data_IF_815071064688
#
_entry.id   IF_815071064688
#
_cell.length_a   1.000
_cell.length_b   1.000
_cell.length_c   1.000
_cell.angle_alpha   90.00
_cell.angle_beta   90.00
_cell.angle_gamma   90.00
#
_symmetry.space_group_name_H-M   'P 1'
#
loop_
_entity.id
_entity.type
_entity.pdbx_description
1 polymer ?
#
# COMPACT_ATOMS: atom_id res chain seq x y z
N UNK A 1 -2.53 -9.51 -20.82
CA UNK A 1 -2.98 -8.40 -20.35
C UNK A 1 -2.02 -7.81 -19.82
N UNK A 2 -1.79 -7.69 -19.38
CA UNK A 2 -1.13 -6.65 -18.27
C UNK A 2 -0.87 -5.54 -18.81
N UNK A 3 -0.87 -4.89 -19.88
CA UNK A 3 -0.79 -3.77 -19.89
C UNK A 3 -0.61 -2.66 -18.68
N UNK A 4 -1.34 -2.76 -18.85
CA UNK A 4 -1.64 -1.70 -17.61
C UNK A 4 -1.33 -1.32 -16.38
N UNK A 5 -0.48 -2.86 -16.32
CA UNK A 5 -0.18 -2.72 -14.69
C UNK A 5 0.68 -1.51 -14.42
N UNK A 6 0.97 -0.84 -14.95
CA UNK A 6 1.63 0.61 -14.60
C UNK A 6 0.62 1.60 -14.33
N UNK A 7 -0.39 1.70 -15.22
CA UNK A 7 -1.44 2.69 -15.10
C UNK A 7 -1.40 3.45 -13.62
N UNK A 8 -2.20 4.53 -13.73
CA UNK A 8 -2.51 5.28 -12.31
C UNK A 8 -3.92 4.71 -13.10
N UNK A 9 -4.51 4.19 -11.86
CA UNK A 9 -6.15 3.97 -11.66
C UNK A 9 -6.14 4.98 -10.57
N UNK A 10 -8.04 5.23 -10.84
CA UNK A 10 -8.68 5.82 -9.98
C UNK A 10 -9.64 4.86 -9.30
N UNK A 11 -9.45 4.86 -8.05
CA UNK A 11 -10.57 3.90 -7.06
C UNK A 11 -11.55 4.96 -6.15
N UNK A 12 -12.41 4.62 -6.28
CA UNK A 12 -13.58 5.62 -5.51
C UNK A 12 -14.48 4.49 -4.88
N UNK A 13 -15.30 4.50 -3.55
CA UNK A 13 -16.26 4.43 -2.89
C UNK A 13 -16.49 5.23 -2.27
N UNK A 14 -18.39 4.64 -1.62
CA UNK A 14 -18.75 5.66 -0.84
C UNK A 14 -19.24 4.33 0.58
N UNK A 15 -19.02 5.69 1.19
CA UNK A 15 -18.68 5.07 2.50
C UNK A 15 -20.09 5.40 3.22
N UNK A 16 -20.55 3.91 4.24
CA UNK A 16 -22.13 4.34 5.18
C UNK A 16 -22.24 5.51 5.53
N UNK A 17 -22.98 6.08 5.34
CA UNK A 17 -23.34 7.44 5.42
C UNK A 17 -23.41 8.95 4.27
N UNK A 18 -23.40 7.88 3.26
CA UNK A 18 -23.14 8.81 1.89
C UNK A 18 -21.98 9.79 1.68
N UNK A 19 -20.76 9.28 2.62
CA UNK A 19 -19.65 10.34 2.35
C UNK A 19 -18.66 9.28 1.04
N UNK A 20 -18.04 10.53 0.28
CA UNK A 20 -17.03 9.93 -0.58
C UNK A 20 -15.96 9.80 -0.22
N UNK A 21 -15.20 8.87 -0.91
CA UNK A 21 -13.49 8.48 -0.42
C UNK A 21 -12.96 8.15 -1.68
N UNK A 22 -12.12 9.10 -2.44
CA UNK A 22 -11.25 8.56 -3.40
C UNK A 22 -9.51 7.94 -3.51
N UNK A 23 -9.54 7.48 -3.86
CA UNK A 23 -7.78 6.97 -3.75
C UNK A 23 -7.28 6.85 -5.09
N UNK A 24 -6.25 7.30 -6.18
CA UNK A 24 -5.63 7.12 -6.70
C UNK A 24 -4.64 6.23 -6.64
N UNK A 25 -4.33 4.79 -7.66
CA UNK A 25 -3.02 3.88 -7.35
C UNK A 25 -2.23 3.97 -8.58
N UNK A 26 -0.96 3.79 -8.53
CA UNK A 26 -0.01 3.45 -9.36
C UNK A 26 0.89 2.30 -8.95
N UNK A 27 1.18 1.13 -9.99
CA UNK A 27 1.73 0.22 -9.27
C UNK A 27 3.19 0.50 -9.77
N UNK A 28 3.99 0.87 -9.08
CA UNK A 28 5.57 0.78 -9.24
C UNK A 28 6.21 -0.21 -9.94
N UNK A 29 6.32 -1.26 -9.16
CA UNK A 29 6.73 -2.34 -9.59
C UNK A 29 6.41 -4.26 -8.98
N UNK A 30 6.31 -5.09 -9.84
CA UNK A 30 5.30 -6.23 -9.28
C UNK A 30 6.49 -7.27 -8.69
N UNK A 31 6.33 -7.81 -7.87
CA UNK A 31 7.59 -8.88 -6.96
C UNK A 31 7.00 -10.07 -6.76
N UNK A 32 5.77 -10.85 -7.54
CA UNK A 32 5.06 -11.85 -6.75
C UNK A 32 5.77 -12.64 -5.80
N UNK A 33 4.62 -12.70 -4.69
CA UNK A 33 3.09 -12.47 -5.24
C UNK A 33 3.09 -10.56 -4.42
N UNK A 34 3.76 -10.14 -4.47
CA UNK A 34 3.18 -8.91 -3.92
C UNK A 34 3.71 -7.77 -4.94
N UNK A 35 3.22 -6.58 -4.60
CA UNK A 35 2.97 -5.58 -5.50
C UNK A 35 3.68 -4.40 -5.01
N UNK A 36 4.64 -3.15 -5.04
CA UNK A 36 5.06 -2.16 -4.62
C UNK A 36 3.93 -1.12 -5.19
N UNK A 37 3.34 -0.37 -4.62
CA UNK A 37 2.23 0.63 -4.88
C UNK A 37 2.30 1.83 -4.29
N UNK A 38 2.28 2.79 -5.41
CA UNK A 38 2.06 4.19 -4.90
C UNK A 38 0.57 4.75 -4.54
N UNK A 39 0.24 5.73 -3.29
CA UNK A 39 -0.85 5.68 -3.45
C UNK A 39 -1.01 6.86 -3.40
N UNK A 40 -2.34 7.50 -4.02
CA UNK A 40 -2.59 8.96 -3.47
C UNK A 40 -3.86 9.27 -2.93
N UNK A 41 -4.21 9.64 -2.26
CA UNK A 41 -5.69 9.78 -1.14
C UNK A 41 -6.14 11.09 -1.66
N UNK A 42 -7.58 11.15 -2.24
CA UNK A 42 -7.84 12.83 -2.48
C UNK A 42 -8.58 13.01 -1.44
N UNK A 43 -9.11 12.26 -0.60
CA UNK A 43 -9.49 12.30 0.64
C UNK A 43 -9.31 11.35 1.51
N UNK A 44 -9.35 12.21 3.16
CA UNK A 44 -8.81 11.16 4.22
C UNK A 44 -9.45 10.50 5.20
N UNK A 45 -10.35 9.81 4.41
CA UNK A 45 -10.98 8.62 5.90
C UNK A 45 -10.88 7.82 6.84
N UNK A 46 -11.28 7.57 7.69
CA UNK A 46 -10.83 6.52 8.51
C UNK A 46 -9.84 5.74 7.62
N UNK A 47 -8.74 5.30 7.86
CA UNK A 47 -8.46 3.95 7.45
C UNK A 47 -8.59 3.97 5.61
N UNK A 48 -9.03 4.83 5.05
CA UNK A 48 -9.30 4.58 3.57
C UNK A 48 -8.18 3.77 2.80
N UNK A 49 -7.16 4.01 3.19
CA UNK A 49 -6.46 3.74 2.03
C UNK A 49 -6.87 2.10 1.85
N UNK A 50 -6.85 1.05 3.38
CA UNK A 50 -6.79 0.11 3.95
C UNK A 50 -7.80 -0.46 3.23
N UNK A 51 -8.66 0.41 3.44
CA UNK A 51 -10.04 0.06 3.44
C UNK A 51 -10.66 -0.26 1.62
N UNK A 52 -9.91 0.76 0.96
CA UNK A 52 -10.08 0.34 -0.59
C UNK A 52 -9.39 -0.76 -0.90
N UNK A 53 -8.72 -0.85 -0.56
CA UNK A 53 -7.09 -1.67 -1.64
C UNK A 53 -8.17 -3.27 -1.01
N UNK A 54 -8.66 -3.44 0.01
CA UNK A 54 -9.03 -4.63 0.74
C UNK A 54 -10.58 -4.78 -0.60
N UNK A 55 -10.97 -3.77 -0.42
CA UNK A 55 -12.44 -4.17 -1.47
C UNK A 55 -12.49 -4.59 -2.83
N UNK A 56 -10.91 -3.75 -3.39
CA UNK A 56 -10.68 -4.39 -4.55
C UNK A 56 -9.78 -5.96 -4.92
N UNK A 57 -9.56 -6.54 -3.15
CA UNK A 57 -8.92 -7.82 -3.37
C UNK A 57 -7.51 -7.77 -3.33
N UNK A 58 -7.35 -6.73 -2.92
CA UNK A 58 -5.41 -6.71 -2.61
C UNK A 58 -5.41 -5.89 -1.36
N UNK A 59 -5.75 -6.24 -0.23
CA UNK A 59 -5.00 -5.95 1.07
C UNK A 59 -3.63 -5.60 1.54
N UNK A 60 -3.64 -4.49 1.75
CA UNK A 60 -2.42 -4.30 2.09
C UNK A 60 -1.71 -5.43 3.34
N UNK A 61 -0.12 -5.68 2.62
CA UNK A 61 0.58 -6.71 3.12
C UNK A 61 0.38 -6.60 4.98
N UNK A 62 0.63 -7.84 5.82
CA UNK A 62 0.60 -7.92 6.61
C UNK A 62 -0.17 -6.89 8.00
N UNK A 63 -1.49 -6.17 7.02
CA UNK A 63 -2.74 -5.83 7.63
C UNK A 63 -3.58 -6.65 7.99
N UNK A 64 -3.06 -7.46 9.54
CA UNK A 64 -4.67 -8.40 9.80
C UNK A 64 -5.84 -8.00 9.94
N UNK A 65 -5.98 -6.71 10.32
CA UNK A 65 -7.46 -5.76 10.47
C UNK A 65 -8.16 -5.75 9.13
N UNK A 66 -7.55 -6.09 7.91
CA UNK A 66 -8.35 -5.72 6.74
C UNK A 66 -8.17 -7.02 5.85
N UNK A 67 -7.50 -8.18 6.61
CA UNK A 67 -7.14 -9.43 6.09
C UNK A 67 -6.22 -9.36 4.99
N UNK A 68 -5.41 -8.75 5.15
CA UNK A 68 -3.71 -8.64 4.65
C UNK A 68 -2.53 -9.43 5.22
N UNK A 69 -2.91 -10.22 6.45
CA UNK A 69 -2.05 -10.73 7.07
C UNK A 69 -1.72 -12.39 6.45
N UNK A 70 -0.97 -12.69 7.96
CA UNK A 70 -0.14 -14.17 7.55
C UNK A 70 -1.30 -14.93 7.27
N UNK A 71 -2.59 -15.21 7.16
CA UNK A 71 -3.72 -15.82 6.90
C UNK A 71 -3.68 -16.09 5.08
N UNK A 72 -3.69 -14.30 5.43
CA UNK A 72 -3.90 -14.07 3.60
C UNK A 72 -2.47 -14.57 2.91
N UNK A 73 -1.53 -14.55 3.32
CA UNK A 73 -0.21 -15.00 2.50
C UNK A 73 -0.07 -16.37 2.56
N UNK A 74 -0.73 -17.37 3.20
CA UNK A 74 -0.56 -18.54 3.63
C UNK A 74 -1.73 -19.05 2.36
N UNK A 75 -2.62 -18.19 1.73
CA UNK A 75 -3.26 -18.76 0.51
C UNK A 75 -2.60 -18.50 -0.79
N UNK A 76 -1.03 -18.01 -0.78
CA UNK A 76 -0.67 -18.01 -2.19
C UNK A 76 -0.05 -19.45 -2.24
N UNK A 77 0.38 -19.83 -3.49
CA UNK A 77 1.10 -21.27 -4.02
C UNK A 77 2.43 -21.36 -2.88
N UNK A 78 2.88 -22.48 -2.81
CA UNK A 78 3.51 -22.87 -1.42
C UNK A 78 5.11 -22.32 -1.69
N UNK A 79 5.43 -22.37 -3.12
CA UNK A 79 6.72 -21.94 -3.47
C UNK A 79 7.08 -20.44 -2.53
N UNK A 80 6.10 -19.90 -2.22
CA UNK A 80 6.04 -18.39 -1.52
C UNK A 80 6.18 -18.38 -0.28
N UNK A 81 6.13 -19.89 0.35
CA UNK A 81 5.78 -19.84 1.48
C UNK A 81 7.13 -19.28 2.57
N UNK A 82 8.03 -19.77 2.59
CA UNK A 82 9.42 -19.53 2.93
C UNK A 82 9.73 -18.06 2.79
N UNK A 83 9.26 -17.01 1.53
CA UNK A 83 9.64 -15.83 1.41
C UNK A 83 8.82 -14.83 1.90
N UNK A 84 7.29 -15.53 2.03
CA UNK A 84 6.30 -14.49 3.30
C UNK A 84 6.43 -14.62 4.26
N UNK A 85 7.01 -15.77 4.83
CA UNK A 85 7.26 -15.78 6.27
C UNK A 85 8.46 -14.95 6.42
N UNK A 86 9.21 -14.77 5.99
CA UNK A 86 10.48 -13.92 5.88
C UNK A 86 9.89 -12.52 6.16
N UNK A 87 9.02 -12.24 5.21
CA UNK A 87 8.81 -10.65 5.11
C UNK A 87 7.98 -10.49 6.10
N UNK A 88 6.92 -11.44 6.41
CA UNK A 88 6.60 -10.63 7.63
C UNK A 88 7.32 -10.59 8.79
N UNK A 89 8.27 -11.43 9.58
CA UNK A 89 9.07 -11.44 10.77
C UNK A 89 9.64 -10.15 9.88
N UNK A 90 10.19 -9.65 8.56
CA UNK A 90 11.14 -8.08 8.66
C UNK A 90 9.81 -6.84 8.92
N UNK A 91 9.08 -6.62 8.15
CA UNK A 91 7.90 -5.78 8.45
C UNK A 91 7.19 -5.68 9.84
N UNK A 92 6.47 -6.63 10.00
CA UNK A 92 5.75 -7.00 11.31
C UNK A 92 4.43 -6.14 11.61
N UNK A 93 3.76 -5.41 10.57
CA UNK A 93 3.02 -4.50 10.42
C UNK A 93 2.59 -4.23 9.47
N UNK A 94 1.48 -3.39 9.31
CA UNK A 94 0.53 -2.66 8.45
C UNK A 94 1.78 -2.15 7.34
N UNK A 95 2.22 -2.74 5.93
CA UNK A 95 3.22 -2.26 5.11
C UNK A 95 2.82 -1.61 4.30
N UNK A 96 2.39 0.13 5.00
CA UNK A 96 2.32 1.40 4.53
C UNK A 96 3.35 2.39 5.30
N UNK A 97 3.50 3.44 4.39
CA UNK A 97 4.40 4.26 4.44
C UNK A 97 3.79 5.55 3.83
N UNK A 98 3.41 6.82 4.79
CA UNK A 98 3.24 8.01 4.46
C UNK A 98 4.66 8.79 3.69
N UNK A 99 4.89 8.35 2.14
CA UNK A 99 6.32 9.33 1.63
C UNK A 99 6.22 10.87 1.74
N UNK A 100 5.34 11.41 1.02
CA UNK A 100 5.20 12.63 0.89
C UNK A 100 3.91 13.08 1.83
N UNK A 101 3.92 14.58 2.13
CA UNK A 101 2.62 15.57 2.47
C UNK A 101 3.19 17.14 1.83
N UNK A 102 1.94 17.34 1.75
CA UNK A 102 1.88 18.54 0.44
C UNK A 102 0.92 19.57 1.18
N UNK A 103 0.95 20.69 1.57
CA UNK A 103 -0.20 21.35 2.24
C UNK A 103 0.24 22.21 2.51
N UNK A 104 -1.09 23.80 2.37
CA UNK A 104 -1.27 25.12 1.98
C UNK A 104 -0.56 25.47 3.90
N UNK A 105 0.45 26.52 4.33
CA UNK A 105 0.56 26.59 4.73
C UNK A 105 -0.42 28.28 5.71
N UNK A 106 -0.39 27.85 6.95
CA UNK A 106 -2.08 28.54 8.03
C UNK A 106 -1.78 29.99 7.67
N UNK A 107 -0.60 30.38 8.33
CA UNK A 107 -0.05 31.79 8.02
C UNK A 107 0.51 32.54 6.93
N UNK A 108 2.11 31.98 6.43
CA UNK A 108 2.24 32.44 4.87
C UNK A 108 1.68 31.86 3.80
N UNK A 109 0.46 31.14 3.61
CA UNK A 109 -0.25 31.09 2.79
C UNK A 109 0.89 29.92 1.20
N UNK A 110 1.75 29.81 1.47
CA UNK A 110 2.89 29.12 1.14
C UNK A 110 2.53 27.51 1.20
N UNK A 111 3.17 27.13 -0.11
CA UNK A 111 2.74 25.36 0.00
C UNK A 111 3.73 24.61 0.14
N UNK A 112 3.91 24.02 1.59
CA UNK A 112 4.75 23.35 2.18
C UNK A 112 4.80 21.89 1.54
N UNK A 113 5.87 21.06 1.28
CA UNK A 113 5.60 19.67 0.96
C UNK A 113 7.03 19.24 1.76
N UNK A 114 6.69 18.03 2.45
CA UNK A 114 7.94 17.66 3.57
C UNK A 114 7.92 15.98 2.52
N UNK A 115 9.31 15.08 2.83
CA UNK A 115 9.32 13.99 2.25
C UNK A 115 9.71 13.28 3.11
N UNK A 116 9.38 11.67 3.61
CA UNK A 116 9.99 10.91 4.41
C UNK A 116 10.33 9.76 4.06
N UNK A 117 11.91 9.19 3.45
CA UNK A 117 12.34 8.07 3.11
C UNK A 117 11.81 7.22 3.44
N UNK A 118 11.79 5.94 2.77
CA UNK A 118 11.22 4.31 3.41
C UNK A 118 12.13 4.21 4.61
N UNK A 119 11.09 3.26 5.46
CA UNK A 119 11.41 2.97 7.07
C UNK A 119 12.10 2.03 6.62
N UNK A 120 13.25 1.82 7.49
CA UNK A 120 13.86 0.45 7.27
C UNK A 120 13.61 -0.89 6.69
N UNK A 121 12.22 -1.08 7.56
CA UNK A 121 12.09 -2.43 7.13
C UNK A 121 11.30 -2.20 6.21
N UNK A 122 10.81 -1.60 5.96
CA UNK A 122 9.90 -1.30 4.37
C UNK A 122 11.33 -1.46 3.35
N UNK A 123 12.25 -1.13 3.53
CA UNK A 123 13.74 -0.72 2.87
C UNK A 123 13.91 -2.50 2.54
N UNK A 124 14.04 -3.20 3.71
CA UNK A 124 14.68 -4.55 3.71
C UNK A 124 13.71 -5.14 2.80
N UNK A 125 12.75 -4.92 3.07
CA UNK A 125 11.80 -6.08 2.50
C UNK A 125 11.59 -5.71 1.13
N UNK A 126 11.74 -4.41 0.67
CA UNK A 126 12.01 -4.60 -0.98
C UNK A 126 13.44 -4.92 -1.29
N UNK A 127 14.28 -4.92 -0.54
CA UNK A 127 15.48 -5.59 -0.94
C UNK A 127 15.05 -7.44 -1.03
N UNK A 128 15.06 -7.84 -0.05
CA UNK A 128 14.84 -9.64 -0.02
C UNK A 128 13.68 -9.48 -1.26
N UNK A 129 12.57 -8.95 -1.83
CA UNK A 129 11.54 -8.65 -3.02
C UNK A 129 12.99 -9.31 -4.25
N UNK A 130 13.67 -7.84 -4.12
CA UNK A 130 14.28 -7.89 -5.63
C UNK A 130 15.25 -9.03 -5.89
N UNK A 131 15.78 -8.91 -5.11
CA UNK A 131 16.81 -10.44 -4.47
C UNK A 131 16.02 -12.09 -5.41
N UNK A 132 14.53 -12.20 -4.88
CA UNK A 132 13.86 -13.22 -5.46
C UNK A 132 13.24 -13.02 -6.47
N UNK A 133 13.15 -11.68 -7.23
CA UNK A 133 12.81 -11.73 -8.50
C UNK A 133 13.81 -12.43 -9.81
#
# INVERSE_FOLDING_TARGET
MGRHTRDRKLFTMVESGGRDSSTNYKLEEYYPPLSWVRLHPETGRTHQLRVHLKSIGHPIFCDDAYGGGAKYARSFHVKYTQLLNRLIKTVNRVALHAYTIEFCHPSTKEIMKFEAPSPEDLSRALEILKNEK
#
